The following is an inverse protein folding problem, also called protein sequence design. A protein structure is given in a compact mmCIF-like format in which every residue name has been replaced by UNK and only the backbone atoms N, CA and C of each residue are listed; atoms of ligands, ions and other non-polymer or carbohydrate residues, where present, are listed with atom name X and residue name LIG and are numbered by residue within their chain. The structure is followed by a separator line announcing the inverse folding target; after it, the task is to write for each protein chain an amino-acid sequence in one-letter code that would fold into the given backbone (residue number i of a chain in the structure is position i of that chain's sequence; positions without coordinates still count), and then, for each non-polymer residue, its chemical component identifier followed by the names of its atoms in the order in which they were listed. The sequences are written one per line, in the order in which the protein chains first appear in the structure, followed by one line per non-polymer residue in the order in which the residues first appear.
data_IF_734356318831
#
_entry.id   IF_734356318831
#
_cell.length_a   1.000
_cell.length_b   1.000
_cell.length_c   1.000
_cell.angle_alpha   90.00
_cell.angle_beta   90.00
_cell.angle_gamma   90.00
#
_symmetry.space_group_name_H-M   'P 1'
#
loop_
_entity.id
_entity.type
_entity.pdbx_description
1 polymer ?
#
# COMPACT_ATOMS: atom_id res chain seq x y z
N UNK A 1 -12.65 -33.63 -0.50
CA UNK A 1 -12.90 -31.75 -0.41
C UNK A 1 -13.07 -32.15 -2.39
N UNK A 2 -14.12 -30.92 -2.65
CA UNK A 2 -14.16 -30.90 -3.75
C UNK A 2 -13.47 -29.69 -3.84
N UNK A 3 -12.85 -29.46 -5.49
CA UNK A 3 -12.08 -28.51 -6.12
C UNK A 3 -13.02 -27.19 -5.91
N UNK A 4 -14.41 -27.08 -5.96
CA UNK A 4 -15.94 -26.64 -6.34
C UNK A 4 -15.92 -26.12 -4.45
N UNK A 5 -15.88 -26.64 -4.25
CA UNK A 5 -16.24 -26.48 -2.69
C UNK A 5 -15.24 -25.11 -2.23
N UNK A 6 -13.69 -25.63 -2.48
CA UNK A 6 -12.26 -24.82 -2.69
C UNK A 6 -12.66 -23.06 -2.89
N UNK A 7 -13.46 -23.11 -4.42
CA UNK A 7 -13.62 -21.91 -5.08
C UNK A 7 -14.68 -21.69 -4.16
N UNK A 8 -15.67 -22.37 -3.71
CA UNK A 8 -17.07 -21.67 -2.62
C UNK A 8 -16.40 -20.79 -1.96
N UNK A 9 -15.62 -21.69 -0.86
CA UNK A 9 -14.86 -20.84 0.46
C UNK A 9 -14.40 -19.41 0.19
N UNK A 10 -13.44 -19.48 -1.08
CA UNK A 10 -12.24 -18.34 -1.87
C UNK A 10 -13.40 -17.37 -1.64
N UNK A 11 -14.35 -17.71 -2.87
CA UNK A 11 -14.79 -16.47 -3.06
C UNK A 11 -16.35 -15.79 -1.97
N UNK A 12 -16.48 -16.67 -1.10
CA UNK A 12 -16.91 -16.12 -0.12
C UNK A 12 -16.13 -15.25 1.10
N UNK A 13 -14.69 -15.77 0.88
CA UNK A 13 -14.55 -15.01 2.11
C UNK A 13 -13.74 -13.56 1.34
N UNK A 14 -13.50 -13.66 -0.25
CA UNK A 14 -13.47 -12.71 -0.85
C UNK A 14 -14.53 -11.40 -1.14
N UNK A 15 -15.55 -12.17 -0.76
CA UNK A 15 -16.92 -11.23 -0.85
C UNK A 15 -16.92 -10.13 0.42
N UNK A 16 -16.86 -11.16 1.66
CA UNK A 16 -16.77 -11.17 3.14
C UNK A 16 -16.42 -9.53 3.41
N UNK A 17 -14.84 -9.76 2.98
CA UNK A 17 -13.41 -9.31 2.96
C UNK A 17 -13.35 -7.65 2.16
N UNK A 18 -14.10 -7.51 1.31
CA UNK A 18 -14.38 -6.93 0.26
C UNK A 18 -15.75 -5.56 1.46
N UNK A 19 -17.06 -6.43 1.25
CA UNK A 19 -17.60 -6.26 1.94
C UNK A 19 -17.61 -5.19 3.83
N UNK A 20 -16.76 -5.98 4.30
CA UNK A 20 -16.07 -5.09 5.05
C UNK A 20 -15.30 -3.97 4.93
N UNK A 21 -14.55 -3.73 3.97
CA UNK A 21 -13.51 -2.83 3.79
C UNK A 21 -14.38 -1.49 3.38
N UNK A 22 -15.56 -1.77 2.53
CA UNK A 22 -16.43 -0.90 1.83
C UNK A 22 -17.22 0.13 3.35
N UNK A 23 -17.60 -1.11 4.27
CA UNK A 23 -18.46 -0.53 5.56
C UNK A 23 -17.09 0.53 6.39
N UNK A 24 -15.64 -0.25 6.72
CA UNK A 24 -14.97 0.66 7.11
C UNK A 24 -14.79 1.84 6.52
N UNK A 25 -14.57 1.92 5.08
CA UNK A 25 -14.58 3.50 4.62
C UNK A 25 -15.49 3.92 4.45
N UNK A 26 -16.95 3.45 4.63
CA UNK A 26 -18.03 4.92 4.87
C UNK A 26 -18.39 5.02 6.14
N UNK A 27 -17.23 4.35 7.40
CA UNK A 27 -17.64 4.76 8.64
C UNK A 27 -16.07 5.71 8.91
N UNK A 28 -15.34 5.72 7.83
CA UNK A 28 -13.74 6.97 8.14
C UNK A 28 -14.37 8.26 7.81
N UNK A 29 -15.20 8.42 7.09
CA UNK A 29 -15.86 9.86 6.70
C UNK A 29 -15.93 10.80 7.61
N UNK A 30 -15.31 10.92 9.28
CA UNK A 30 -15.77 11.64 10.26
C UNK A 30 -14.46 11.77 11.14
N UNK A 31 -13.13 11.36 11.07
CA UNK A 31 -12.35 11.45 11.81
C UNK A 31 -10.52 11.31 11.29
N UNK A 32 -10.48 12.10 10.23
CA UNK A 32 -8.91 13.12 10.11
C UNK A 32 -8.26 13.90 9.37
N UNK A 33 -8.45 15.20 10.63
CA UNK A 33 -7.81 16.35 9.59
C UNK A 33 -6.53 16.17 9.52
N UNK A 34 -7.01 15.72 8.22
CA UNK A 34 -5.20 16.24 7.12
C UNK A 34 -5.65 17.12 5.78
N UNK A 35 -5.76 18.67 6.31
CA UNK A 35 -5.45 19.28 5.36
C UNK A 35 -4.73 18.98 4.11
N UNK A 36 -4.82 18.06 3.26
CA UNK A 36 -4.97 17.90 1.43
C UNK A 36 -6.09 17.13 1.21
N UNK A 37 -7.38 17.94 0.89
CA UNK A 37 -7.98 18.34 -0.23
C UNK A 37 -6.95 16.92 -1.24
N UNK A 38 -7.86 16.56 -2.39
CA UNK A 38 -9.44 16.38 -2.26
C UNK A 38 -9.43 14.68 -3.60
N UNK A 39 -10.26 13.88 -3.29
CA UNK A 39 -10.78 13.24 -3.87
C UNK A 39 -10.66 11.58 -4.24
N UNK A 40 -11.34 10.77 -3.66
CA UNK A 40 -11.25 9.15 -3.99
C UNK A 40 -11.06 9.28 -4.53
N UNK A 41 -10.11 8.21 -5.91
CA UNK A 41 -9.80 7.42 -7.11
C UNK A 41 -8.77 6.57 -6.60
N UNK A 42 -8.65 5.76 -7.07
CA UNK A 42 -7.78 4.94 -7.43
C UNK A 42 -6.88 5.63 -8.35
N UNK A 43 -5.91 6.35 -7.65
CA UNK A 43 -4.66 7.29 -8.59
C UNK A 43 -3.56 6.29 -7.69
N UNK A 44 -2.65 5.94 -8.56
CA UNK A 44 -1.55 5.52 -8.25
C UNK A 44 -0.91 6.69 -7.26
N UNK A 45 -0.33 6.59 -5.77
CA UNK A 45 -0.16 7.25 -5.03
C UNK A 45 0.90 8.25 -5.83
N UNK A 46 0.91 9.55 -5.69
CA UNK A 46 2.03 10.61 -6.77
C UNK A 46 3.59 10.00 -6.52
N UNK A 47 4.29 9.85 -7.97
CA UNK A 47 5.76 9.74 -7.41
C UNK A 47 6.06 10.30 -7.04
N UNK A 48 6.17 10.46 -5.39
CA UNK A 48 7.22 11.41 -4.99
C UNK A 48 8.37 11.18 -4.94
N UNK A 49 9.10 12.11 -5.48
CA UNK A 49 10.35 12.24 -6.23
C UNK A 49 11.31 12.05 -4.74
N UNK A 50 11.57 11.36 -4.76
CA UNK A 50 12.25 11.14 -3.91
C UNK A 50 14.21 12.04 -3.74
N UNK A 51 14.03 12.85 -3.61
CA UNK A 51 15.85 13.62 -3.80
C UNK A 51 16.78 12.79 -2.50
N UNK A 52 17.79 12.79 -3.03
CA UNK A 52 18.86 12.26 -1.86
C UNK A 52 18.70 12.82 -0.69
N UNK A 53 18.88 14.33 -0.39
CA UNK A 53 18.77 14.70 0.70
C UNK A 53 17.28 14.41 1.52
N UNK A 54 15.62 14.31 0.55
CA UNK A 54 14.65 14.16 1.25
C UNK A 54 15.19 12.49 1.81
N UNK A 55 15.55 11.13 1.25
CA UNK A 55 15.99 10.27 1.85
C UNK A 55 16.73 10.27 3.02
N UNK A 56 17.82 11.09 3.13
CA UNK A 56 18.57 11.10 4.15
C UNK A 56 18.10 11.83 5.42
N UNK A 57 16.51 12.54 5.34
CA UNK A 57 16.44 13.33 6.16
C UNK A 57 15.37 12.10 6.81
N UNK A 58 14.65 11.11 6.17
CA UNK A 58 13.63 9.93 6.75
C UNK A 58 14.02 8.66 7.73
N UNK A 59 15.94 8.91 8.57
CA UNK A 59 16.52 8.40 8.95
C UNK A 59 16.53 6.59 8.28
N UNK A 60 16.94 6.23 6.94
CA UNK A 60 17.35 5.32 6.08
C UNK A 60 17.56 4.76 7.23
N UNK A 61 17.47 2.99 6.69
CA UNK A 61 18.29 1.78 7.56
C UNK A 61 19.59 2.22 6.61
N UNK A 62 20.92 1.63 7.32
CA UNK A 62 22.11 2.02 6.92
C UNK A 62 22.69 0.80 6.24
N UNK A 63 22.94 0.87 4.65
CA UNK A 63 22.94 -0.30 3.93
C UNK A 63 24.58 -0.22 3.82
N UNK A 64 25.12 -1.36 4.39
CA UNK A 64 26.07 -2.15 4.77
C UNK A 64 26.71 -2.90 3.11
N UNK A 65 26.73 -2.27 2.32
CA UNK A 65 27.03 -2.46 1.06
C UNK A 65 28.57 -1.97 1.03
N UNK A 66 29.50 -3.13 0.67
CA UNK A 66 30.92 -2.57 -0.12
C UNK A 66 30.93 -1.66 -0.88
N UNK A 67 31.45 -0.69 -0.52
CA UNK A 67 31.87 0.33 -1.95
C UNK A 67 32.37 -0.32 -2.98
N UNK A 68 32.05 -0.55 -4.28
CA UNK A 68 32.26 -0.91 -5.35
C UNK A 68 31.77 -2.07 -5.72
N UNK A 69 30.74 -2.84 -5.35
CA UNK A 69 30.40 -4.16 -6.16
C UNK A 69 29.38 -3.10 -7.26
N UNK A 70 29.93 -2.56 -8.56
CA UNK A 70 29.36 -3.05 -9.67
C UNK A 70 30.46 -3.44 -10.31
N UNK A 71 30.48 -5.04 -11.18
CA UNK A 71 30.91 -5.13 -12.24
C UNK A 71 29.78 -5.64 -13.05
N UNK A 72 30.05 -4.34 -13.66
CA UNK A 72 28.73 -4.36 -15.19
C UNK A 72 29.58 -5.51 -15.83
N UNK A 73 28.85 -6.55 -16.22
CA UNK A 73 28.82 -7.56 -16.95
C UNK A 73 27.46 -7.52 -18.04
#
# INVERSE_FOLDING_TARGET
MSQAAIERLITQRVNAALEAERASRANKGGKESNANETGGQDRAPPVRECTFSSFMERNPTPFHGKEGAIELC
#
